data_IF_725746954325
#
_entry.id   IF_725746954325
#
_cell.length_a   1.000
_cell.length_b   1.000
_cell.length_c   1.000
_cell.angle_alpha   90.00
_cell.angle_beta   90.00
_cell.angle_gamma   90.00
#
_symmetry.space_group_name_H-M   'P 1'
#
loop_
_entity.id
_entity.type
_entity.pdbx_description
1 polymer ?
#
# COMPACT_ATOMS: atom_id res chain seq x y z
N UNK A 1 38.02 -7.97 4.04
CA UNK A 1 37.26 -7.36 3.08
C UNK A 1 35.64 -7.17 3.64
N UNK A 2 35.67 -6.05 3.91
CA UNK A 2 34.24 -5.34 4.54
C UNK A 2 33.62 -5.58 3.00
N UNK A 3 32.19 -6.24 3.33
CA UNK A 3 31.29 -6.43 2.22
C UNK A 3 30.77 -5.23 2.25
N UNK A 4 30.33 -3.71 1.12
CA UNK A 4 29.90 -3.02 1.16
C UNK A 4 28.68 -3.31 0.96
N UNK A 5 27.84 -3.77 1.79
CA UNK A 5 26.16 -3.99 1.54
C UNK A 5 25.62 -2.45 1.47
N UNK A 6 25.61 -1.75 0.13
CA UNK A 6 25.01 -0.69 -0.52
C UNK A 6 23.43 -0.70 -0.06
N UNK A 7 22.62 -0.57 0.98
CA UNK A 7 21.41 -0.63 0.70
C UNK A 7 20.90 -0.32 -0.95
N UNK A 8 20.21 -1.12 -1.50
CA UNK A 8 19.91 -1.21 -2.64
C UNK A 8 18.62 -0.97 -2.12
N UNK A 9 18.12 0.33 -2.16
CA UNK A 9 16.78 0.74 -1.93
C UNK A 9 16.11 0.59 -3.56
N UNK A 10 15.76 -0.64 -3.42
CA UNK A 10 14.84 -1.20 -4.80
C UNK A 10 13.21 -0.96 -4.80
N UNK A 11 13.16 0.40 -4.44
CA UNK A 11 11.51 0.99 -4.81
C UNK A 11 11.53 2.18 -4.27
N UNK A 12 11.74 3.08 -5.37
CA UNK A 12 10.80 4.47 -5.52
C UNK A 12 9.48 4.48 -5.05
N UNK A 13 8.83 4.27 -3.68
CA UNK A 13 8.20 4.24 -3.49
C UNK A 13 7.52 5.15 -1.81
N UNK A 14 6.66 5.41 -1.92
CA UNK A 14 6.28 6.28 -0.53
C UNK A 14 6.18 5.15 0.89
N UNK A 15 6.41 5.59 1.97
CA UNK A 15 5.88 5.05 3.07
C UNK A 15 4.58 4.84 3.36
N UNK A 16 3.93 3.97 4.11
CA UNK A 16 2.35 3.91 4.44
C UNK A 16 2.74 3.35 5.69
N UNK A 17 1.55 3.68 6.71
CA UNK A 17 1.13 2.99 8.11
C UNK A 17 0.35 2.32 7.79
N UNK A 18 0.17 0.64 8.37
CA UNK A 18 -0.78 0.43 8.32
C UNK A 18 -1.31 -0.21 9.09
N UNK A 19 -1.97 -0.23 10.44
CA UNK A 19 -2.43 -0.55 11.79
C UNK A 19 -1.10 -0.90 12.91
N UNK A 20 -0.19 -0.19 12.12
CA UNK A 20 0.60 0.02 13.35
C UNK A 20 2.01 -0.47 12.50
N UNK A 21 1.88 -1.07 11.43
CA UNK A 21 3.12 -1.75 10.64
C UNK A 21 3.47 -1.07 9.52
N UNK A 22 4.88 -0.82 9.26
CA UNK A 22 5.00 0.09 7.86
C UNK A 22 5.91 -0.72 6.78
N UNK A 23 5.15 -0.22 5.63
CA UNK A 23 5.54 -0.31 4.03
C UNK A 23 5.97 0.72 3.26
N UNK A 24 7.14 0.23 2.26
CA UNK A 24 8.19 1.36 1.29
C UNK A 24 7.77 0.81 0.19
N UNK A 25 6.78 0.04 -0.53
CA UNK A 25 6.73 -0.37 -1.81
C UNK A 25 5.20 0.43 -2.47
N UNK A 26 4.99 1.37 -2.16
CA UNK A 26 4.06 1.91 -2.78
C UNK A 26 4.23 2.77 -3.55
N UNK A 27 3.92 2.63 -5.03
CA UNK A 27 4.49 3.49 -5.99
C UNK A 27 3.93 5.11 -5.99
N UNK A 28 4.73 5.94 -6.08
CA UNK A 28 4.67 7.59 -5.62
C UNK A 28 3.89 7.77 -6.56
N UNK A 29 3.50 7.72 -7.98
CA UNK A 29 1.90 8.08 -8.49
C UNK A 29 0.97 7.57 -8.17
N UNK A 30 0.76 6.37 -7.49
CA UNK A 30 -0.29 5.76 -6.79
C UNK A 30 -1.27 6.70 -5.96
N UNK A 31 -2.74 6.84 -5.88
CA UNK A 31 -3.39 7.30 -5.02
C UNK A 31 -3.81 6.54 -3.88
N UNK A 32 -3.35 7.30 -2.64
CA UNK A 32 -3.41 6.48 -1.30
C UNK A 32 -4.84 7.07 -0.34
N UNK A 33 -5.89 6.39 0.46
CA UNK A 33 -6.43 6.63 1.24
C UNK A 33 -6.11 5.67 2.51
N UNK A 34 -5.65 6.13 3.60
CA UNK A 34 -5.48 5.47 5.10
C UNK A 34 -7.04 5.53 5.31
N UNK A 35 -7.10 4.16 5.99
CA UNK A 35 -8.48 4.12 6.85
C UNK A 35 -7.88 3.20 8.13
N UNK A 36 -8.56 3.43 9.64
CA UNK A 36 -8.40 2.67 11.03
C UNK A 36 -7.83 1.85 10.81
N UNK A 37 -8.26 0.49 9.97
CA UNK A 37 -7.80 -0.82 10.05
C UNK A 37 -7.62 -1.09 8.41
N UNK A 38 -7.14 -0.36 7.81
CA UNK A 38 -6.21 -1.06 5.93
C UNK A 38 -5.86 0.79 5.76
N UNK A 39 -5.63 0.19 4.56
CA UNK A 39 -5.32 1.14 3.55
C UNK A 39 -5.45 0.63 1.78
N UNK A 40 -6.20 1.84 1.51
CA UNK A 40 -5.93 1.45 0.09
C UNK A 40 -5.40 2.49 -0.71
N UNK A 41 -5.10 1.59 -1.91
CA UNK A 41 -4.23 2.44 -2.60
C UNK A 41 -4.30 2.04 -4.30
N UNK A 42 -4.34 2.88 -5.28
CA UNK A 42 -5.16 3.12 -6.14
C UNK A 42 -3.53 3.19 -7.44
N UNK A 43 -3.02 2.29 -7.95
CA UNK A 43 -2.38 2.25 -8.88
C UNK A 43 -2.54 3.25 -10.00
N UNK A 44 -1.79 3.89 -10.95
CA UNK A 44 -1.68 4.61 -12.00
C UNK A 44 -2.56 3.83 -13.41
N UNK A 45 -2.50 2.66 -12.91
CA UNK A 45 -3.01 2.01 -14.24
C UNK A 45 -4.78 1.53 -14.03
N UNK A 46 -5.18 1.41 -12.40
CA UNK A 46 -6.34 2.04 -12.47
C UNK A 46 -6.73 0.70 -11.27
N UNK A 47 -5.75 -0.08 -11.21
CA UNK A 47 -5.73 -1.15 -9.98
C UNK A 47 -5.87 -0.57 -8.84
N UNK A 48 -7.07 -1.53 -7.96
CA UNK A 48 -7.24 -1.32 -6.53
C UNK A 48 -6.98 -2.67 -5.93
N UNK A 49 -6.05 -1.71 -4.74
CA UNK A 49 -5.88 -3.09 -3.89
C UNK A 49 -5.88 -2.78 -2.12
N UNK A 50 -6.26 -3.41 -1.74
CA UNK A 50 -6.16 -3.13 0.26
C UNK A 50 -4.90 -3.94 0.86
N UNK A 51 -4.01 -2.74 1.76
CA UNK A 51 -3.15 -3.57 2.52
C UNK A 51 -3.74 -3.50 3.67
N UNK A 52 -3.63 -4.46 4.49
CA UNK A 52 -3.92 -4.55 5.84
C UNK A 52 -2.49 -5.15 6.59
N UNK A 53 -2.69 -5.02 8.32
CA UNK A 53 -1.80 -5.38 9.15
C UNK A 53 -2.36 -7.11 9.45
N UNK A 54 -1.27 -7.58 9.40
CA UNK A 54 -1.50 -9.32 9.64
C UNK A 54 -0.44 -9.83 10.34
N UNK A 55 -0.35 -10.15 11.58
CA UNK A 55 0.92 -10.63 12.63
C UNK A 55 2.22 -9.66 12.66
N UNK A 56 2.07 -8.43 12.52
CA UNK A 56 3.03 -7.51 12.28
C UNK A 56 3.83 -7.31 11.21
N UNK A 57 2.71 -7.43 9.45
CA UNK A 57 3.06 -7.53 8.92
C UNK A 57 2.24 -6.98 7.47
N UNK A 58 2.45 -6.12 6.90
CA UNK A 58 1.60 -5.35 6.10
C UNK A 58 1.56 -6.37 4.74
N UNK A 59 0.11 -6.97 4.58
CA UNK A 59 -0.18 -7.42 3.22
C UNK A 59 -1.23 -7.37 2.34
N UNK A 60 -1.15 -7.57 1.24
CA UNK A 60 -2.28 -7.22 0.56
C UNK A 60 -3.66 -8.12 0.57
N UNK A 61 -4.37 -7.48 0.60
CA UNK A 61 -5.58 -8.25 0.81
C UNK A 61 -6.25 -8.13 -0.44
N UNK A 62 -7.01 -8.95 -1.33
CA UNK A 62 -8.16 -8.86 -2.43
C UNK A 62 -9.62 -8.35 -2.12
N UNK A 63 -10.04 -7.25 -2.99
CA UNK A 63 -11.24 -6.35 -2.58
C UNK A 63 -12.17 -7.49 -3.47
N UNK A 64 -13.39 -7.87 -2.55
CA UNK A 64 -14.24 -8.54 -3.46
C UNK A 64 -15.35 -6.78 -4.40
N UNK A 65 -16.06 -7.33 -5.18
CA UNK A 65 -16.86 -6.52 -6.06
C UNK A 65 -17.39 -5.23 -5.16
N UNK A 66 -18.31 -5.96 -4.19
CA UNK A 66 -18.60 -4.33 -3.43
C UNK A 66 -17.55 -3.57 -3.00
N UNK A 67 -16.71 -4.39 -2.19
CA UNK A 67 -15.27 -3.17 -1.41
C UNK A 67 -14.37 -2.51 -2.68
N UNK A 68 -14.77 -3.16 -3.60
CA UNK A 68 -13.74 -2.39 -4.94
C UNK A 68 -15.14 -1.10 -5.32
N UNK A 69 -16.32 -1.01 -5.40
CA UNK A 69 -16.79 -0.05 -6.17
C UNK A 69 -17.02 1.06 -4.84
N UNK A 70 -16.91 0.76 -3.20
CA UNK A 70 -16.97 1.56 -2.43
C UNK A 70 -15.62 2.20 -2.27
N UNK A 71 -14.11 1.22 -2.87
CA UNK A 71 -12.94 1.86 -2.45
C UNK A 71 -12.73 3.33 -3.76
N UNK A 72 -13.71 2.91 -4.58
CA UNK A 72 -13.34 3.82 -5.77
C UNK A 72 -14.14 4.91 -5.42
N UNK A 73 -15.28 5.19 -4.46
CA UNK A 73 -15.95 6.43 -4.45
C UNK A 73 -15.30 7.41 -3.48
N UNK A 74 -14.25 6.40 -2.52
CA UNK A 74 -13.30 7.33 -1.82
C UNK A 74 -12.41 8.21 -2.51
N UNK A 75 -11.77 7.08 -4.16
CA UNK A 75 -10.46 8.09 -4.21
C UNK A 75 -11.35 9.17 -5.35
N UNK A 76 -12.84 9.11 -5.51
CA UNK A 76 -13.04 10.31 -6.36
C UNK A 76 -13.75 11.58 -5.49
N UNK A 77 -12.69 11.96 -4.24
CA UNK A 77 -13.41 12.51 -3.35
C UNK A 77 -11.96 13.93 -3.66
#
# INVERSE_FOLDING_TARGET
MSADVRPTISGVGRVVSVGGSLTWDIPYDAEVVVQPTFTLVRSREGRVYRLVERGGEVREAPLNTEQRSHALTLFSR
#
